data_IF_389939520899
#
_entry.id   IF_389939520899
#
_cell.length_a   1.000
_cell.length_b   1.000
_cell.length_c   1.000
_cell.angle_alpha   90.00
_cell.angle_beta   90.00
_cell.angle_gamma   90.00
#
_symmetry.space_group_name_H-M   'P 1'
#
loop_
_entity.id
_entity.type
_entity.pdbx_description
1 polymer ?
#
# COMPACT_ATOMS: atom_id res chain seq x y z
N UNK A 1 3.08 22.14 18.22
CA UNK A 1 1.75 21.16 17.63
C UNK A 1 2.78 20.73 16.30
N UNK A 2 3.19 19.35 15.59
CA UNK A 2 3.02 18.62 14.59
C UNK A 2 2.37 19.11 13.57
N UNK A 3 2.55 19.74 12.30
CA UNK A 3 1.28 19.53 11.02
C UNK A 3 0.96 18.39 10.91
N UNK A 4 -0.57 18.02 10.43
CA UNK A 4 -0.27 16.79 9.62
C UNK A 4 0.68 16.77 8.25
N UNK A 5 1.32 17.59 7.88
CA UNK A 5 2.33 17.44 6.72
C UNK A 5 3.68 16.52 7.70
N UNK A 6 3.89 17.29 8.44
CA UNK A 6 5.21 16.42 9.85
C UNK A 6 4.95 15.17 9.74
N UNK A 7 3.88 15.13 10.31
CA UNK A 7 3.17 13.42 10.85
C UNK A 7 3.21 12.61 9.50
N UNK A 8 2.46 13.17 8.03
CA UNK A 8 2.74 12.48 6.89
C UNK A 8 4.33 12.11 6.38
N UNK A 9 5.07 13.14 6.69
CA UNK A 9 6.77 12.89 6.47
C UNK A 9 7.48 11.98 7.38
N UNK A 10 6.80 11.73 8.45
CA UNK A 10 7.68 11.01 9.37
C UNK A 10 7.02 9.54 9.00
N UNK A 11 5.95 9.73 8.53
CA UNK A 11 5.21 8.30 8.85
C UNK A 11 5.93 7.67 7.39
N UNK A 12 5.80 8.71 6.59
CA UNK A 12 6.61 8.14 4.84
C UNK A 12 8.21 7.99 4.66
N UNK A 13 9.17 8.24 6.09
CA UNK A 13 10.60 8.31 6.12
C UNK A 13 10.63 6.93 7.17
N UNK A 14 9.83 6.56 8.18
CA UNK A 14 10.13 5.72 9.49
C UNK A 14 10.07 4.36 9.17
N UNK A 15 10.64 3.28 9.51
CA UNK A 15 10.41 2.08 9.09
C UNK A 15 9.18 1.35 9.89
N UNK A 16 8.02 1.01 8.73
CA UNK A 16 7.09 0.61 9.10
C UNK A 16 7.18 -1.36 9.76
N UNK A 17 6.28 -1.04 11.05
CA UNK A 17 5.84 -2.45 11.65
C UNK A 17 4.77 -2.96 10.86
N UNK A 18 4.52 -4.20 10.89
CA UNK A 18 3.96 -5.10 9.99
C UNK A 18 2.14 -4.78 10.29
N UNK A 19 2.00 -4.42 11.26
CA UNK A 19 0.68 -4.01 11.58
C UNK A 19 0.55 -2.65 11.50
N UNK A 20 1.45 -1.56 10.91
CA UNK A 20 1.42 -0.14 10.21
C UNK A 20 1.42 -0.24 9.12
N UNK A 21 1.39 -1.49 8.26
CA UNK A 21 1.74 -2.35 6.58
C UNK A 21 0.22 -2.24 6.72
N UNK A 22 -0.32 -3.53 7.93
CA UNK A 22 -1.45 -3.43 7.80
C UNK A 22 -2.75 -2.26 7.69
N UNK A 23 -2.49 -2.33 8.68
CA UNK A 23 -3.36 -0.72 9.11
C UNK A 23 -4.05 0.11 7.64
N UNK A 24 -2.47 0.75 7.29
CA UNK A 24 -2.46 1.55 6.18
C UNK A 24 -3.01 0.59 4.58
N UNK A 25 -2.75 -0.62 4.40
CA UNK A 25 -4.12 -1.69 3.65
C UNK A 25 -4.98 -1.54 3.72
N UNK A 26 -5.29 -1.60 4.63
CA UNK A 26 -6.79 -1.83 5.60
C UNK A 26 -7.66 -0.63 4.93
N UNK A 27 -6.52 0.51 5.41
CA UNK A 27 -7.59 1.93 5.25
C UNK A 27 -7.66 2.01 4.24
N UNK A 28 -6.57 1.85 2.76
CA UNK A 28 -6.59 1.95 1.75
C UNK A 28 -8.12 1.40 0.96
N UNK A 29 -8.36 0.06 1.46
CA UNK A 29 -9.32 -0.93 1.37
C UNK A 29 -10.59 -0.07 1.43
N UNK A 30 -11.00 -0.15 2.65
CA UNK A 30 -12.03 1.18 3.07
C UNK A 30 -12.14 2.14 2.17
N UNK A 31 -11.46 2.72 1.80
CA UNK A 31 -11.42 4.02 1.16
C UNK A 31 -11.20 3.75 -0.52
N UNK A 32 -11.13 2.51 -1.20
CA UNK A 32 -10.72 2.30 -2.82
C UNK A 32 -11.99 1.77 -2.87
N UNK A 33 -12.89 0.50 -2.04
CA UNK A 33 -13.95 -0.11 -2.06
C UNK A 33 -15.03 0.44 -2.56
N UNK A 34 -15.55 1.60 -1.57
CA UNK A 34 -16.51 2.31 -1.36
C UNK A 34 -16.62 3.45 -2.88
N UNK A 35 -15.31 3.49 -3.17
CA UNK A 35 -15.03 4.54 -4.32
C UNK A 35 -15.66 3.80 -5.56
N UNK A 36 -14.79 2.72 -5.53
CA UNK A 36 -14.97 1.53 -6.97
C UNK A 36 -16.42 1.54 -7.01
N UNK A 37 -16.57 0.92 -6.26
CA UNK A 37 -18.63 0.25 -6.12
C UNK A 37 -19.32 1.77 -6.73
N UNK A 38 -18.83 2.91 -6.03
CA UNK A 38 -19.70 4.00 -6.59
C UNK A 38 -19.49 4.33 -7.86
N UNK A 39 -18.26 4.77 -8.60
CA UNK A 39 -17.98 4.88 -9.85
C UNK A 39 -18.57 3.49 -10.79
N UNK A 40 -18.44 2.29 -10.46
CA UNK A 40 -19.11 1.52 -11.17
C UNK A 40 -20.59 1.68 -11.40
N UNK A 41 -21.65 2.07 -10.49
CA UNK A 41 -22.48 2.46 -10.47
C UNK A 41 -22.70 3.60 -11.23
N UNK A 42 -21.75 4.45 -11.30
CA UNK A 42 -22.23 6.02 -11.99
C UNK A 42 -21.71 6.03 -13.45
N UNK A 43 -20.92 5.24 -13.64
CA UNK A 43 -19.82 5.13 -15.44
C UNK A 43 -21.15 5.24 -16.77
N UNK A 44 -22.29 4.72 -16.62
CA UNK A 44 -23.10 4.46 -17.41
C UNK A 44 -23.96 5.88 -17.88
N UNK A 45 -23.40 6.54 -17.09
CA UNK A 45 -24.21 8.23 -16.82
C UNK A 45 -23.43 9.64 -17.39
N UNK A 46 -23.42 9.59 -18.30
CA UNK A 46 -22.46 10.81 -18.81
C UNK A 46 -22.39 12.44 -17.83
N UNK A 47 -23.04 12.41 -17.09
CA UNK A 47 -23.64 13.84 -16.30
C UNK A 47 -22.45 13.24 -15.21
N UNK A 48 -22.57 12.38 -14.44
CA UNK A 48 -20.94 12.02 -13.63
C UNK A 48 -19.70 11.85 -14.03
N UNK A 49 -19.35 11.96 -15.50
CA UNK A 49 -18.21 11.63 -15.98
C UNK A 49 -17.58 12.70 -15.25
N UNK A 50 -17.17 13.50 -14.70
CA UNK A 50 -15.97 14.74 -13.90
C UNK A 50 -16.31 13.60 -12.53
N UNK A 51 -17.26 13.39 -11.86
CA UNK A 51 -16.95 12.93 -10.60
C UNK A 51 -16.71 11.63 -10.65
N UNK A 52 -16.62 10.53 -11.60
CA UNK A 52 -16.20 9.57 -11.81
C UNK A 52 -14.57 9.43 -11.91
N UNK A 53 -14.40 10.59 -12.22
CA UNK A 53 -13.08 10.92 -12.89
C UNK A 53 -11.98 11.60 -12.14
N UNK A 54 -12.65 12.44 -10.50
CA UNK A 54 -12.29 12.60 -9.43
C UNK A 54 -11.96 11.16 -8.47
N UNK A 55 -12.58 10.51 -8.57
CA UNK A 55 -12.82 9.03 -7.89
C UNK A 55 -11.10 8.29 -8.51
N UNK A 56 -11.16 8.34 -9.39
CA UNK A 56 -10.14 7.75 -10.46
C UNK A 56 -8.59 8.39 -9.41
N UNK A 57 -8.99 9.33 -9.53
CA UNK A 57 -7.86 10.56 -9.10
C UNK A 57 -6.88 9.95 -7.76
N UNK A 58 -7.99 10.01 -7.02
CA UNK A 58 -8.05 9.80 -5.82
C UNK A 58 -7.37 8.01 -5.56
N UNK A 59 -8.26 7.34 -6.02
CA UNK A 59 -7.78 6.00 -6.31
C UNK A 59 -6.08 5.43 -6.60
N UNK A 60 -5.73 6.55 -8.07
CA UNK A 60 -4.33 6.54 -8.36
C UNK A 60 -3.07 7.51 -6.93
N UNK A 61 -3.73 7.97 -6.38
CA UNK A 61 -2.87 8.50 -5.49
C UNK A 61 -3.05 7.66 -4.21
N UNK A 62 -3.86 6.61 -4.23
CA UNK A 62 -3.67 5.39 -2.99
C UNK A 62 -2.62 4.68 -3.89
N UNK A 63 -3.08 4.37 -4.98
CA UNK A 63 -2.13 3.49 -5.83
C UNK A 63 -0.61 3.96 -5.90
N UNK A 64 -0.13 4.72 -6.38
CA UNK A 64 0.97 5.87 -5.93
C UNK A 64 1.38 5.27 -4.69
N UNK A 65 0.64 5.90 -3.06
CA UNK A 65 1.37 5.11 -1.88
C UNK A 65 1.53 4.21 -1.73
N UNK A 66 0.89 2.80 -2.02
CA UNK A 66 0.41 1.60 -2.23
C UNK A 66 2.01 1.41 -2.31
N UNK A 67 2.61 1.76 -3.95
CA UNK A 67 3.72 1.28 -4.25
C UNK A 67 4.97 1.68 -3.38
N UNK A 68 5.05 3.22 -2.64
CA UNK A 68 5.92 3.61 -1.62
C UNK A 68 6.11 2.47 -0.73
N UNK A 69 4.47 2.44 -0.07
CA UNK A 69 4.79 1.08 0.80
C UNK A 69 5.11 -0.32 0.72
N UNK A 70 4.97 -0.61 -0.73
CA UNK A 70 5.34 -1.95 -0.71
C UNK A 70 7.16 -1.82 -1.03
N UNK A 71 7.52 -1.01 -1.56
CA UNK A 71 9.09 -0.57 -1.56
C UNK A 71 9.96 -0.25 -0.18
N UNK A 72 9.15 -0.16 0.56
CA UNK A 72 9.92 0.44 1.48
C UNK A 72 10.24 -1.00 2.15
N UNK A 73 8.58 -1.78 2.10
CA UNK A 73 8.38 -3.03 2.46
C UNK A 73 9.67 -4.02 2.26
N UNK A 74 9.87 -4.14 0.40
CA UNK A 74 11.00 -5.13 0.31
C UNK A 74 12.63 -4.75 0.58
N UNK A 75 12.60 -3.37 0.99
CA UNK A 75 13.88 -3.07 1.58
C UNK A 75 14.07 -3.78 3.03
N UNK A 76 12.88 -4.02 3.62
CA UNK A 76 13.12 -4.41 5.02
C UNK A 76 13.69 -6.19 4.45
N UNK A 77 13.58 -6.58 3.70
CA UNK A 77 14.38 -8.01 3.20
C UNK A 77 15.11 -7.72 2.60
N UNK A 78 16.12 -6.77 2.29
CA UNK A 78 17.03 -6.15 1.98
C UNK A 78 16.81 -6.73 0.44
N UNK A 79 15.89 -6.68 -0.26
CA UNK A 79 15.50 -6.97 -1.77
C UNK A 79 15.59 -5.05 -2.09
N UNK A 80 15.93 -5.11 -3.54
CA UNK A 80 15.54 -4.02 -4.16
C UNK A 80 14.60 -3.63 -4.91
N UNK A 81 13.64 -2.48 -4.26
CA UNK A 81 12.52 -1.91 -4.71
C UNK A 81 11.80 -1.94 -5.83
N UNK A 82 12.88 -2.31 -6.86
CA UNK A 82 12.63 -3.17 -8.66
C UNK A 82 11.58 -4.15 -8.67
N UNK A 83 12.30 -4.84 -7.58
CA UNK A 83 10.78 -5.81 -7.74
C UNK A 83 9.10 -5.65 -7.35
N UNK A 84 8.98 -4.50 -6.77
CA UNK A 84 7.81 -4.04 -7.09
C UNK A 84 7.21 -3.38 -8.12
N UNK A 85 8.39 -3.19 -9.03
CA UNK A 85 8.20 -2.61 -10.47
C UNK A 85 7.79 -3.89 -11.32
N UNK A 86 8.41 -4.84 -10.74
CA UNK A 86 8.35 -6.28 -11.82
C UNK A 86 6.97 -7.12 -11.41
N UNK A 87 6.85 -6.85 -10.01
CA UNK A 87 5.53 -7.05 -9.54
C UNK A 87 4.08 -6.53 -10.67
N UNK A 88 3.88 -5.52 -10.57
CA UNK A 88 3.58 -4.15 -11.16
C UNK A 88 3.08 -4.78 -13.00
N UNK A 89 4.56 -4.82 -13.64
CA UNK A 89 4.60 -5.52 -15.13
C UNK A 89 3.77 -7.12 -15.02
N UNK A 90 3.88 -7.67 -14.41
CA UNK A 90 3.44 -9.13 -14.26
C UNK A 90 1.71 -8.96 -14.20
N UNK A 91 1.90 -8.06 -13.08
CA UNK A 91 0.10 -7.89 -12.67
C UNK A 91 -0.87 -7.04 -14.00
N UNK A 92 -0.29 -6.64 -14.28
CA UNK A 92 -0.67 -5.91 -15.90
C UNK A 92 -0.53 -6.69 -16.91
N UNK A 93 0.47 -7.40 -17.29
CA UNK A 93 0.10 -8.43 -18.47
C UNK A 93 -0.82 -9.67 -17.89
N UNK A 94 -0.82 -9.92 -16.66
CA UNK A 94 -1.77 -10.56 -16.35
C UNK A 94 -2.91 -10.27 -16.31
N UNK A 95 -3.60 -8.93 -16.64
CA UNK A 95 -4.76 -8.09 -16.85
C UNK A 95 -5.51 -8.20 -17.79
N UNK A 96 -4.14 -7.55 -18.85
CA UNK A 96 -4.24 -7.24 -20.35
C UNK A 96 -4.57 -9.00 -21.11
N UNK A 97 -4.05 -9.97 -20.40
CA UNK A 97 -3.80 -11.19 -20.96
C UNK A 97 -5.60 -12.05 -20.62
N UNK A 98 -5.86 -11.81 -19.31
CA UNK A 98 -7.08 -11.90 -18.98
C UNK A 98 -8.65 -11.28 -19.56
N UNK A 99 -8.28 -10.16 -19.80
CA UNK A 99 -9.34 -8.89 -20.76
C UNK A 99 -9.57 -9.64 -22.15
N UNK A 100 -8.07 -10.15 -22.66
CA UNK A 100 -8.63 -10.70 -24.06
C UNK A 100 -8.83 -11.93 -23.75
N UNK A 101 -8.70 -13.05 -23.03
CA UNK A 101 -9.08 -13.94 -23.02
C UNK A 101 -10.20 -14.50 -22.83
N UNK A 102 -10.64 -13.76 -21.72
CA UNK A 102 -12.59 -13.82 -21.64
C UNK A 102 -13.42 -13.33 -21.40
N UNK A 103 -13.05 -11.83 -22.20
CA UNK A 103 -13.70 -10.76 -22.56
C UNK A 103 -14.45 -10.43 -21.48
N UNK A 104 -13.71 -9.79 -20.52
CA UNK A 104 -13.73 -8.88 -19.17
C UNK A 104 -13.13 -7.51 -19.47
N UNK A 105 -14.20 -6.86 -20.15
CA UNK A 105 -13.69 -5.47 -20.80
C UNK A 105 -14.19 -4.50 -19.59
N UNK A 106 -12.73 -3.47 -19.25
CA UNK A 106 -13.08 -2.89 -18.67
C UNK A 106 -13.47 -2.70 -17.13
N UNK A 107 -12.57 -4.11 -16.54
CA UNK A 107 -12.68 -4.64 -15.39
C UNK A 107 -11.15 -4.97 -14.88
N UNK A 108 -9.82 -4.94 -15.39
CA UNK A 108 -8.65 -4.94 -15.38
C UNK A 108 -8.24 -4.31 -13.86
N UNK A 109 -9.07 -3.21 -13.63
CA UNK A 109 -8.67 -2.42 -12.32
C UNK A 109 -8.79 -3.83 -11.01
N UNK A 110 -9.89 -4.70 -10.70
CA UNK A 110 -10.54 -5.62 -10.27
C UNK A 110 -9.30 -6.64 -10.30
N UNK A 111 -8.97 -7.07 -10.99
CA UNK A 111 -8.04 -7.97 -11.11
C UNK A 111 -6.25 -7.53 -10.68
N UNK A 112 -6.00 -6.06 -11.09
CA UNK A 112 -5.14 -5.61 -10.56
C UNK A 112 -5.12 -5.85 -9.13
N UNK A 113 -6.83 -4.83 -8.58
CA UNK A 113 -6.73 -5.16 -6.86
C UNK A 113 -6.20 -6.03 -6.72
N UNK A 114 -6.70 -7.06 -6.85
CA UNK A 114 -6.44 -8.69 -6.22
C UNK A 114 -5.06 -9.35 -6.64
N UNK A 115 -4.67 -9.54 -7.10
CA UNK A 115 -3.43 -9.53 -7.97
C UNK A 115 -2.10 -8.80 -7.27
N UNK A 116 -2.28 -7.42 -6.75
CA UNK A 116 -1.41 -6.50 -6.15
C UNK A 116 -1.86 -7.09 -4.64
N UNK A 117 -2.91 -7.24 -4.29
CA UNK A 117 -3.09 -8.01 -2.73
C UNK A 117 -2.86 -9.12 -2.34
N UNK A 118 -2.48 -10.19 -3.17
CA UNK A 118 -1.85 -11.55 -3.01
C UNK A 118 -0.19 -10.96 -2.60
N UNK A 119 0.33 -10.14 -3.21
CA UNK A 119 2.13 -9.62 -3.39
C UNK A 119 2.32 -9.30 -1.91
N UNK A 120 1.26 -7.95 -1.98
CA UNK A 120 1.24 -7.19 -0.47
C UNK A 120 0.72 -8.33 0.97
N UNK A 121 -0.49 -8.99 0.60
CA UNK A 121 -0.46 -10.32 1.61
C UNK A 121 1.08 -11.22 1.64
N UNK A 122 1.71 -11.56 1.15
CA UNK A 122 2.70 -11.95 1.02
C UNK A 122 4.07 -11.55 2.00
N UNK A 123 3.98 -10.11 1.40
CA UNK A 123 4.67 -9.38 2.05
C UNK A 123 4.53 -8.79 3.92
N UNK A 124 3.43 -8.82 3.71
CA UNK A 124 2.84 -9.52 5.59
C UNK A 124 3.51 -10.24 6.01
N UNK A 125 3.33 -11.50 5.73
CA UNK A 125 3.78 -13.17 6.53
C UNK A 125 4.67 -12.79 6.45
N UNK A 126 6.04 -12.66 5.82
CA UNK A 126 7.17 -12.74 5.57
C UNK A 126 8.07 -11.99 6.42
N UNK A 127 9.16 -11.88 7.29
CA UNK A 127 9.28 -11.50 8.47
C UNK A 127 10.42 -10.50 7.97
N UNK A 128 10.57 -9.46 7.94
CA UNK A 128 11.65 -8.53 7.57
C UNK A 128 12.93 -8.95 8.66
N UNK A 129 13.98 -8.18 7.90
CA UNK A 129 15.60 -8.59 8.20
C UNK A 129 15.35 -8.12 10.14
N UNK A 130 16.43 -8.20 10.84
CA UNK A 130 16.69 -7.73 12.13
C UNK A 130 17.79 -6.84 11.76
N UNK A 131 17.52 -5.70 13.02
CA UNK A 131 18.94 -5.15 13.41
C UNK A 131 18.23 -3.26 12.21
N UNK A 132 19.06 -2.57 12.25
CA UNK A 132 18.92 -1.31 11.31
C UNK A 132 18.57 -1.07 10.16
N UNK A 133 18.11 -0.36 9.38
CA UNK A 133 18.00 -0.59 8.27
C UNK A 133 17.98 1.26 7.49
N UNK A 134 17.96 1.21 6.27
CA UNK A 134 18.01 2.91 5.98
C UNK A 134 16.68 3.44 6.38
N UNK A 135 15.74 2.71 6.90
CA UNK A 135 14.67 3.56 6.96
C UNK A 135 14.42 3.59 8.78
N UNK A 136 15.52 3.08 9.68
CA UNK A 136 15.77 2.93 10.75
C UNK A 136 15.78 2.16 11.78
N UNK A 137 15.97 2.33 12.80
CA UNK A 137 15.74 1.29 13.45
C UNK A 137 15.30 0.19 13.83
N UNK A 138 15.33 -1.01 14.36
CA UNK A 138 14.06 -2.21 13.88
C UNK A 138 13.33 -1.74 15.02
N UNK A 139 11.44 -1.77 14.98
CA UNK A 139 10.62 -1.68 15.96
C UNK A 139 10.80 -2.31 17.03
N UNK A 140 10.93 -3.70 16.82
CA UNK A 140 11.49 -4.58 17.91
C UNK A 140 12.21 -4.38 18.97
N UNK A 141 12.94 -3.66 18.30
CA UNK A 141 14.66 -3.00 19.25
C UNK A 141 13.82 -2.18 20.33
N UNK A 142 13.15 -1.49 20.19
CA UNK A 142 12.86 -0.54 20.89
C UNK A 142 11.86 -0.52 22.09
N UNK A 143 11.39 -1.80 22.25
CA UNK A 143 10.57 -2.24 23.42
C UNK A 143 11.68 -2.78 24.57
N UNK A 144 12.93 -2.73 23.84
CA UNK A 144 14.03 -3.47 25.02
C UNK A 144 14.66 -2.07 25.71
N UNK A 145 14.35 -1.25 25.67
CA UNK A 145 15.46 0.19 26.09
C UNK A 145 13.99 0.85 26.66
N UNK A 146 13.37 0.78 27.51
CA UNK A 146 12.44 1.27 28.62
C UNK A 146 13.29 0.64 29.59
N UNK A 147 14.28 1.70 30.15
CA UNK A 147 15.49 1.51 31.42
C UNK A 147 14.12 1.69 32.32
N UNK A 148 14.27 0.89 33.44
CA UNK A 148 13.25 0.98 34.45
C UNK A 148 13.67 2.15 35.16
N UNK A 149 13.01 3.11 34.96
CA UNK A 149 13.31 5.02 35.85
C UNK A 149 13.62 3.79 36.88
N UNK A 150 14.55 4.58 37.33
CA UNK A 150 15.27 3.97 39.13
C UNK A 150 14.31 5.23 39.73
N UNK A 151 13.43 4.07 40.38
CA UNK A 151 12.52 5.03 41.60
C UNK A 151 13.73 5.69 42.43
N UNK A 152 13.58 6.49 42.11
CA UNK A 152 14.52 7.75 43.31
C UNK A 152 14.04 7.89 44.71
N UNK A 153 14.08 7.43 45.88
CA UNK A 153 13.29 7.13 47.08
C UNK A 153 13.11 8.88 47.91
#
# INVERSE_FOLDING_TARGET
MSTAWDDLKGWLSQRRSRISFLRFYVGVLLVLIPIGIVAALLKHNWLFGPVVWLFNIVAFIAFLLSIGAMVQRCHDFSYPGWVVLGWLALDGAISIAAETSWGITGNWLVLWVILGWLFTFALLFIPGTRGPNRYGPDSRDQSVIVEPTVWKP
#
